data_IF_407331998755
#
_entry.id   IF_407331998755
#
_cell.length_a   1.000
_cell.length_b   1.000
_cell.length_c   1.000
_cell.angle_alpha   90.00
_cell.angle_beta   90.00
_cell.angle_gamma   90.00
#
_symmetry.space_group_name_H-M   'P 1'
#
loop_
_entity.id
_entity.type
_entity.pdbx_description
1 polymer ?
#
# COMPACT_ATOMS: atom_id res chain seq x y z
N UNK A 1 -1.01 15.26 21.58
CA UNK A 1 -0.48 14.89 20.23
C UNK A 1 -1.46 14.04 19.44
N UNK A 2 -2.53 14.64 18.91
CA UNK A 2 -3.54 13.92 18.13
C UNK A 2 -3.01 13.51 16.76
N UNK A 3 -2.66 12.23 16.63
CA UNK A 3 -2.14 11.69 15.38
C UNK A 3 -3.28 11.37 14.42
N UNK A 4 -3.73 12.37 13.67
CA UNK A 4 -4.81 12.18 12.73
C UNK A 4 -4.32 11.60 11.41
N UNK A 5 -4.19 12.45 10.40
CA UNK A 5 -3.73 12.02 9.08
C UNK A 5 -2.60 12.91 8.59
N UNK A 6 -1.80 13.42 9.52
CA UNK A 6 -0.67 14.28 9.17
C UNK A 6 0.45 13.47 8.53
N UNK A 7 0.84 12.39 9.20
CA UNK A 7 1.91 11.53 8.69
C UNK A 7 1.53 10.89 7.36
N UNK A 8 0.24 10.56 7.22
CA UNK A 8 -0.25 9.95 5.99
C UNK A 8 -0.02 10.86 4.79
N UNK A 9 -0.37 12.13 4.96
CA UNK A 9 -0.20 13.11 3.89
C UNK A 9 1.27 13.34 3.58
N UNK A 10 2.08 13.49 4.61
CA UNK A 10 3.50 13.72 4.46
C UNK A 10 4.15 12.58 3.68
N UNK A 11 3.77 11.34 4.00
CA UNK A 11 4.31 10.17 3.33
C UNK A 11 3.96 10.18 1.85
N UNK A 12 2.69 10.42 1.55
CA UNK A 12 2.22 10.46 0.17
C UNK A 12 2.94 11.55 -0.62
N UNK A 13 3.29 12.63 0.06
CA UNK A 13 3.98 13.75 -0.57
C UNK A 13 5.33 13.31 -1.12
N UNK A 14 6.02 12.46 -0.37
CA UNK A 14 7.32 11.97 -0.79
C UNK A 14 7.20 11.02 -1.97
N UNK A 15 6.24 10.10 -1.90
CA UNK A 15 6.01 9.13 -2.96
C UNK A 15 5.52 9.81 -4.23
N UNK A 16 4.60 10.76 -4.06
CA UNK A 16 4.04 11.49 -5.20
C UNK A 16 5.09 12.41 -5.83
N UNK A 17 5.92 13.01 -5.00
CA UNK A 17 6.96 13.92 -5.47
C UNK A 17 8.12 13.15 -6.10
N UNK A 18 8.54 12.07 -5.44
CA UNK A 18 9.64 11.25 -5.93
C UNK A 18 9.31 10.66 -7.30
N UNK A 19 8.13 10.06 -7.42
CA UNK A 19 7.71 9.47 -8.68
C UNK A 19 7.50 10.55 -9.75
N UNK A 20 7.02 11.71 -9.33
CA UNK A 20 6.77 12.82 -10.24
C UNK A 20 8.04 13.17 -11.02
N UNK A 21 9.18 13.09 -10.35
CA UNK A 21 10.46 13.41 -10.99
C UNK A 21 10.70 12.49 -12.19
N UNK A 22 10.20 11.27 -12.10
CA UNK A 22 10.36 10.30 -13.18
C UNK A 22 9.44 10.62 -14.34
N UNK A 23 8.18 10.93 -14.02
CA UNK A 23 7.21 11.26 -15.04
C UNK A 23 6.10 10.23 -15.13
N UNK A 24 5.88 9.50 -14.04
CA UNK A 24 4.85 8.48 -14.00
C UNK A 24 3.57 9.02 -13.38
N UNK A 25 3.71 10.04 -12.53
CA UNK A 25 2.56 10.66 -11.88
C UNK A 25 1.87 9.66 -10.94
N UNK A 26 1.99 9.90 -9.64
CA UNK A 26 1.39 9.03 -8.64
C UNK A 26 -0.14 9.06 -8.75
N UNK A 27 -0.75 7.88 -8.75
CA UNK A 27 -2.21 7.78 -8.84
C UNK A 27 -2.76 6.90 -7.72
N UNK A 28 -3.80 7.40 -7.05
CA UNK A 28 -4.42 6.66 -5.96
C UNK A 28 -5.67 5.94 -6.42
N UNK A 29 -5.57 4.62 -6.72
CA UNK A 29 -6.70 3.82 -7.17
C UNK A 29 -7.75 3.62 -6.07
N UNK A 30 -9.01 3.59 -6.47
CA UNK A 30 -10.10 3.40 -5.52
C UNK A 30 -10.59 1.95 -5.52
N UNK A 31 -10.76 1.40 -4.33
CA UNK A 31 -11.22 0.02 -4.18
C UNK A 31 -12.40 -0.08 -3.22
N UNK A 32 -13.46 -0.73 -3.67
CA UNK A 32 -14.66 -0.89 -2.85
C UNK A 32 -15.24 0.47 -2.47
N UNK A 33 -15.22 1.40 -3.42
CA UNK A 33 -15.74 2.74 -3.19
C UNK A 33 -15.01 3.43 -2.04
N UNK A 34 -13.74 3.08 -1.86
CA UNK A 34 -12.93 3.65 -0.80
C UNK A 34 -11.49 3.83 -1.25
N UNK A 35 -10.71 4.58 -0.48
CA UNK A 35 -9.32 4.84 -0.80
C UNK A 35 -8.43 3.67 -0.36
N UNK A 36 -7.44 3.35 -1.19
CA UNK A 36 -6.52 2.25 -0.89
C UNK A 36 -5.41 2.72 0.04
N UNK A 37 -5.34 2.12 1.23
CA UNK A 37 -4.31 2.48 2.20
C UNK A 37 -2.91 2.24 1.63
N UNK A 38 -1.91 2.85 2.27
CA UNK A 38 -0.54 2.70 1.82
C UNK A 38 0.41 2.55 3.01
N UNK A 39 0.41 3.54 3.90
CA UNK A 39 1.28 3.51 5.07
C UNK A 39 1.00 2.26 5.91
N UNK A 40 -0.27 2.04 6.23
CA UNK A 40 -0.67 0.89 7.02
C UNK A 40 -0.42 -0.41 6.26
N UNK A 41 -0.75 -0.41 4.97
CA UNK A 41 -0.56 -1.59 4.13
C UNK A 41 0.91 -2.00 4.07
N UNK A 42 1.79 -1.01 4.03
CA UNK A 42 3.23 -1.26 3.98
C UNK A 42 3.72 -1.91 5.28
N UNK A 43 3.19 -1.44 6.40
CA UNK A 43 3.58 -1.97 7.70
C UNK A 43 3.10 -3.40 7.88
N UNK A 44 1.86 -3.66 7.49
CA UNK A 44 1.28 -4.98 7.61
C UNK A 44 2.09 -6.02 6.84
N UNK A 45 2.55 -5.65 5.65
CA UNK A 45 3.33 -6.55 4.81
C UNK A 45 4.64 -6.93 5.50
N UNK A 46 5.37 -5.94 5.98
CA UNK A 46 6.64 -6.17 6.66
C UNK A 46 6.45 -7.06 7.88
N UNK A 47 5.44 -6.73 8.69
CA UNK A 47 5.15 -7.49 9.90
C UNK A 47 4.90 -8.97 9.58
N UNK A 48 4.54 -9.25 8.33
CA UNK A 48 4.27 -10.61 7.91
C UNK A 48 5.56 -11.31 7.48
N UNK A 49 6.52 -10.54 7.01
CA UNK A 49 7.79 -11.10 6.57
C UNK A 49 8.29 -10.46 5.29
N UNK A 50 8.15 -9.14 5.19
CA UNK A 50 8.60 -8.43 4.01
C UNK A 50 7.55 -8.40 2.92
N UNK A 51 7.27 -9.57 2.36
CA UNK A 51 6.28 -9.67 1.29
C UNK A 51 6.09 -11.13 0.85
N UNK A 52 7.20 -11.77 0.51
CA UNK A 52 7.17 -13.17 0.07
C UNK A 52 6.52 -14.06 1.12
N UNK A 53 6.83 -13.79 2.38
CA UNK A 53 6.27 -14.57 3.49
C UNK A 53 4.75 -14.48 3.50
N UNK A 54 4.22 -13.34 3.09
CA UNK A 54 2.78 -13.13 3.06
C UNK A 54 2.11 -14.03 2.03
N UNK A 55 2.70 -14.10 0.84
CA UNK A 55 2.16 -14.92 -0.24
C UNK A 55 2.33 -16.41 0.08
N UNK A 56 3.48 -16.75 0.65
CA UNK A 56 3.78 -18.13 1.00
C UNK A 56 2.77 -18.66 2.02
N UNK A 57 2.38 -17.80 2.96
CA UNK A 57 1.44 -18.19 4.00
C UNK A 57 0.01 -17.79 3.60
N UNK A 58 -0.12 -16.93 2.60
CA UNK A 58 -1.42 -16.48 2.13
C UNK A 58 -2.11 -15.62 3.20
N UNK A 59 -1.33 -14.79 3.87
CA UNK A 59 -1.85 -13.92 4.92
C UNK A 59 -2.24 -12.55 4.35
N UNK A 60 -2.31 -12.45 3.03
CA UNK A 60 -2.67 -11.20 2.37
C UNK A 60 -4.12 -10.81 2.67
N UNK A 61 -4.97 -11.83 2.82
CA UNK A 61 -6.37 -11.60 3.11
C UNK A 61 -6.56 -10.85 4.42
N UNK A 62 -5.74 -11.20 5.42
CA UNK A 62 -5.81 -10.55 6.72
C UNK A 62 -5.40 -9.09 6.62
N UNK A 63 -4.50 -8.79 5.69
CA UNK A 63 -4.04 -7.42 5.49
C UNK A 63 -5.18 -6.52 5.04
N UNK A 64 -5.93 -6.96 4.05
CA UNK A 64 -7.04 -6.17 3.56
C UNK A 64 -8.18 -6.09 4.55
N UNK A 65 -8.45 -7.19 5.22
CA UNK A 65 -9.53 -7.25 6.21
C UNK A 65 -9.28 -6.25 7.34
N UNK A 66 -8.02 -6.14 7.75
CA UNK A 66 -7.65 -5.23 8.83
C UNK A 66 -7.95 -3.78 8.43
N UNK A 67 -7.84 -3.48 7.14
CA UNK A 67 -8.11 -2.14 6.65
C UNK A 67 -9.58 -1.79 6.79
N UNK A 68 -10.45 -2.65 6.26
CA UNK A 68 -11.88 -2.41 6.34
C UNK A 68 -12.60 -2.80 5.07
N UNK A 69 -12.25 -3.96 4.52
CA UNK A 69 -12.87 -4.45 3.30
C UNK A 69 -13.84 -5.60 3.59
N UNK A 70 -15.02 -5.53 2.99
CA UNK A 70 -16.03 -6.56 3.18
C UNK A 70 -15.68 -7.83 2.40
N UNK A 71 -16.00 -9.02 2.96
CA UNK A 71 -15.71 -10.29 2.30
C UNK A 71 -16.28 -10.35 0.88
N UNK A 72 -15.48 -9.93 -0.08
CA UNK A 72 -15.91 -9.94 -1.46
C UNK A 72 -15.28 -11.06 -2.26
N UNK A 73 -15.13 -10.85 -3.56
CA UNK A 73 -14.54 -11.87 -4.44
C UNK A 73 -13.10 -12.17 -4.02
N UNK A 74 -12.20 -11.22 -4.28
CA UNK A 74 -10.81 -11.41 -3.92
C UNK A 74 -10.03 -10.11 -3.93
N UNK A 75 -10.27 -9.27 -2.93
CA UNK A 75 -9.59 -7.99 -2.83
C UNK A 75 -8.09 -8.18 -2.58
N UNK A 76 -7.73 -9.33 -2.02
CA UNK A 76 -6.34 -9.62 -1.73
C UNK A 76 -5.47 -9.53 -2.98
N UNK A 77 -6.00 -9.96 -4.11
CA UNK A 77 -5.26 -9.93 -5.37
C UNK A 77 -5.01 -8.49 -5.80
N UNK A 78 -5.97 -7.62 -5.54
CA UNK A 78 -5.85 -6.21 -5.91
C UNK A 78 -4.86 -5.49 -5.00
N UNK A 79 -4.89 -5.85 -3.72
CA UNK A 79 -4.00 -5.23 -2.75
C UNK A 79 -2.54 -5.55 -3.08
N UNK A 80 -2.28 -6.81 -3.40
CA UNK A 80 -0.92 -7.24 -3.74
C UNK A 80 -0.39 -6.48 -4.96
N UNK A 81 -1.21 -6.41 -6.00
CA UNK A 81 -0.83 -5.72 -7.23
C UNK A 81 -0.71 -4.21 -6.99
N UNK A 82 -1.66 -3.67 -6.23
CA UNK A 82 -1.66 -2.24 -5.93
C UNK A 82 -0.43 -1.86 -5.11
N UNK A 83 -0.16 -2.63 -4.06
CA UNK A 83 0.99 -2.37 -3.19
C UNK A 83 2.30 -2.60 -3.94
N UNK A 84 2.38 -3.72 -4.65
CA UNK A 84 3.58 -4.06 -5.40
C UNK A 84 3.51 -3.49 -6.81
N UNK A 85 3.60 -2.16 -6.90
CA UNK A 85 3.55 -1.48 -8.19
C UNK A 85 3.90 0.00 -8.05
N UNK A 86 3.46 0.62 -6.96
CA UNK A 86 3.72 2.03 -6.72
C UNK A 86 4.38 2.26 -5.36
N UNK A 87 3.81 1.66 -4.32
CA UNK A 87 4.35 1.82 -2.97
C UNK A 87 5.57 0.94 -2.74
N UNK A 88 5.45 -0.35 -3.06
CA UNK A 88 6.55 -1.29 -2.88
C UNK A 88 7.81 -0.83 -3.61
N UNK A 89 7.73 -0.58 -4.93
CA UNK A 89 8.89 -0.13 -5.72
C UNK A 89 9.55 1.12 -5.14
N UNK A 90 8.78 1.92 -4.42
CA UNK A 90 9.30 3.14 -3.82
C UNK A 90 10.50 2.83 -2.92
N UNK A 91 10.31 1.91 -1.98
CA UNK A 91 11.37 1.53 -1.06
C UNK A 91 12.59 1.02 -1.82
N UNK A 92 12.37 0.10 -2.74
CA UNK A 92 13.45 -0.47 -3.53
C UNK A 92 14.23 0.63 -4.26
N UNK A 93 13.51 1.65 -4.72
CA UNK A 93 14.13 2.76 -5.43
C UNK A 93 15.20 3.43 -4.58
N UNK A 94 14.90 3.59 -3.29
CA UNK A 94 15.84 4.22 -2.36
C UNK A 94 16.84 3.20 -1.82
N UNK A 95 16.34 2.00 -1.51
CA UNK A 95 17.19 0.94 -0.98
C UNK A 95 17.62 -0.02 -2.08
N UNK A 96 17.75 0.50 -3.30
CA UNK A 96 18.15 -0.33 -4.41
C UNK A 96 19.50 0.06 -4.98
#
# INVERSE_FOLDING_TARGET
GPLGSRVRLDFLDQLAKFWELQGSTLKIPVVERKILDLYALSKIVASKGGFEMVTKEKKWSKVGSRLGYLPGKGTGSLLKSHYERILYPYELFQSG
#
